data_IF_129960810865
#
_entry.id   IF_129960810865
#
_cell.length_a   1.000
_cell.length_b   1.000
_cell.length_c   1.000
_cell.angle_alpha   90.00
_cell.angle_beta   90.00
_cell.angle_gamma   90.00
#
_symmetry.space_group_name_H-M   'P 1'
#
loop_
_entity.id
_entity.type
_entity.pdbx_description
1 polymer ?
#
# COMPACT_ATOMS: atom_id res chain seq x y z
N UNK A 1 -19.22 -4.06 2.24
CA UNK A 1 -17.83 -3.48 2.78
C UNK A 1 -17.90 -4.57 4.24
N UNK A 2 -18.19 -6.01 4.23
CA UNK A 2 -18.27 -6.80 5.59
C UNK A 2 -17.28 -7.68 5.33
N UNK A 3 -17.72 -8.53 3.94
CA UNK A 3 -17.50 -9.79 3.39
C UNK A 3 -16.03 -9.92 3.14
N UNK A 4 -15.16 -9.20 3.06
CA UNK A 4 -13.85 -9.06 2.71
C UNK A 4 -12.84 -9.63 3.94
N UNK A 5 -13.52 -9.27 5.26
CA UNK A 5 -12.59 -9.25 6.39
C UNK A 5 -13.09 -10.17 7.11
N UNK A 6 -13.92 -11.35 6.67
CA UNK A 6 -14.61 -12.84 6.95
C UNK A 6 -13.49 -13.80 6.60
N UNK A 7 -13.23 -13.71 5.46
CA UNK A 7 -12.44 -15.01 4.89
C UNK A 7 -10.72 -14.75 4.21
N UNK A 8 -10.29 -13.65 4.77
CA UNK A 8 -8.73 -13.40 4.94
C UNK A 8 -8.41 -15.11 5.50
N UNK A 9 -7.50 -16.23 4.80
CA UNK A 9 -6.69 -17.00 5.26
C UNK A 9 -5.84 -16.48 6.36
N UNK A 10 -5.41 -17.63 7.47
CA UNK A 10 -4.93 -17.29 8.65
C UNK A 10 -3.36 -16.75 8.54
N UNK A 11 -3.22 -16.71 7.61
CA UNK A 11 -1.84 -16.36 6.95
C UNK A 11 -1.83 -16.13 5.34
N UNK A 12 -1.97 -14.10 5.85
CA UNK A 12 -2.12 -13.14 4.71
C UNK A 12 -0.49 -12.95 4.34
N UNK A 13 -0.88 -12.89 2.86
CA UNK A 13 -0.08 -12.78 2.02
C UNK A 13 0.82 -11.72 2.38
N UNK A 14 2.24 -11.80 2.34
CA UNK A 14 3.08 -10.57 2.27
C UNK A 14 2.39 -9.30 1.60
N UNK A 15 2.23 -8.22 2.63
CA UNK A 15 1.22 -6.75 1.99
C UNK A 15 2.26 -5.95 1.63
N UNK A 16 1.91 -5.15 0.42
CA UNK A 16 2.41 -3.82 0.22
C UNK A 16 1.58 -2.69 0.16
N UNK A 17 2.13 -1.72 0.77
CA UNK A 17 0.43 -0.59 0.93
C UNK A 17 1.82 0.62 0.50
N UNK A 18 1.32 1.16 -0.74
CA UNK A 18 1.36 2.85 -1.54
C UNK A 18 0.89 3.46 -1.57
N UNK A 19 1.06 4.40 -0.80
CA UNK A 19 0.55 5.81 -0.92
C UNK A 19 1.17 7.36 -1.02
N UNK A 20 0.70 8.00 -2.06
CA UNK A 20 0.43 9.56 -2.26
C UNK A 20 0.38 10.40 -1.03
N UNK A 21 1.67 10.98 -0.56
CA UNK A 21 1.27 12.37 0.10
C UNK A 21 0.27 13.59 -0.30
N UNK A 22 0.00 13.53 -1.69
CA UNK A 22 -0.49 14.28 -2.16
C UNK A 22 -2.08 14.09 -2.55
N UNK A 23 -2.55 12.31 -2.28
CA UNK A 23 -3.37 12.05 -2.87
C UNK A 23 -5.24 13.55 -1.95
N UNK A 24 -5.44 13.82 -2.69
CA UNK A 24 -6.47 14.91 -2.73
C UNK A 24 -8.41 13.83 -2.51
N UNK A 25 -8.17 12.41 -3.18
CA UNK A 25 -9.11 11.59 -3.46
C UNK A 25 -8.91 10.98 -1.56
N UNK A 26 -8.20 10.27 -1.16
CA UNK A 26 -8.50 9.56 -0.52
C UNK A 26 -8.21 9.90 1.15
N UNK A 27 -8.62 10.87 1.92
CA UNK A 27 -8.08 11.74 2.40
C UNK A 27 -7.22 10.92 3.81
N UNK A 28 -6.15 11.93 4.17
CA UNK A 28 -5.07 11.10 5.08
C UNK A 28 -5.92 10.16 6.34
N UNK A 29 -6.80 10.72 6.93
CA UNK A 29 -7.38 10.33 8.19
C UNK A 29 -8.00 9.29 7.58
N UNK A 30 -8.21 9.09 6.59
CA UNK A 30 -9.12 7.73 5.76
C UNK A 30 -7.83 6.33 5.97
N UNK A 31 -6.99 6.97 4.89
CA UNK A 31 -5.70 6.66 4.67
C UNK A 31 -5.06 5.59 6.24
N UNK A 32 -5.07 6.77 7.33
CA UNK A 32 -4.82 6.36 8.60
C UNK A 32 -5.31 5.48 9.28
N UNK A 33 -6.48 5.57 8.69
CA UNK A 33 -7.61 4.48 9.59
C UNK A 33 -7.59 2.95 9.05
N UNK A 34 -7.17 2.85 7.91
CA UNK A 34 -7.10 1.76 6.90
C UNK A 34 -5.99 0.88 7.53
N UNK A 35 -4.75 1.62 7.60
CA UNK A 35 -3.30 1.37 8.01
C UNK A 35 -3.62 1.03 9.73
N UNK A 36 -4.36 1.58 10.63
CA UNK A 36 -3.98 0.71 11.75
C UNK A 36 -5.51 -0.46 11.60
N UNK A 37 -6.14 -1.02 10.76
CA UNK A 37 -6.79 -1.81 10.91
C UNK A 37 -5.94 -2.88 10.27
N UNK A 38 -4.95 -2.73 9.35
CA UNK A 38 -4.57 -3.71 8.66
C UNK A 38 -3.63 -4.66 9.85
N UNK A 39 -3.33 -5.93 10.12
CA UNK A 39 -3.33 -7.02 10.66
C UNK A 39 -2.05 -6.94 9.88
N UNK A 40 -0.78 -7.23 10.90
CA UNK A 40 0.58 -7.48 10.35
C UNK A 40 1.98 -6.13 10.28
N UNK A 41 2.98 -6.66 10.38
CA UNK A 41 3.98 -6.04 11.12
C UNK A 41 5.57 -6.01 9.93
N UNK A 42 6.15 -5.27 9.71
CA UNK A 42 7.31 -5.82 8.95
C UNK A 42 7.89 -7.10 9.13
N UNK A 43 7.82 -7.61 8.15
CA UNK A 43 8.15 -7.80 6.96
C UNK A 43 6.92 -8.19 6.11
N UNK A 44 5.89 -8.56 7.13
CA UNK A 44 4.41 -8.89 6.36
C UNK A 44 3.74 -7.95 5.65
N UNK A 45 3.62 -6.66 6.46
CA UNK A 45 3.21 -5.74 6.11
C UNK A 45 4.47 -4.77 5.69
N UNK A 46 4.98 -4.16 4.17
CA UNK A 46 5.44 -3.11 3.73
C UNK A 46 4.82 -1.73 3.62
N UNK A 47 4.81 -1.01 3.72
CA UNK A 47 4.29 0.75 3.59
C UNK A 47 5.09 1.53 2.64
N UNK A 48 5.00 1.95 1.87
CA UNK A 48 5.94 2.91 1.17
C UNK A 48 5.30 4.47 0.86
N UNK A 49 5.27 5.46 1.27
CA UNK A 49 4.66 6.97 1.57
C UNK A 49 5.57 7.21 0.17
N UNK A 50 4.84 7.77 -1.08
CA UNK A 50 5.66 8.69 -1.84
C UNK A 50 5.30 10.15 -1.11
N UNK A 51 6.20 11.17 -1.41
CA UNK A 51 5.85 12.46 -0.97
C UNK A 51 5.32 13.45 -1.62
N UNK A 52 6.04 13.03 -3.15
CA UNK A 52 5.68 13.57 -3.99
C UNK A 52 4.55 13.55 -4.99
N UNK A 53 3.53 12.31 -4.09
CA UNK A 53 2.62 11.50 -4.93
C UNK A 53 1.83 12.13 -5.11
N UNK A 54 0.68 11.64 -6.24
CA UNK A 54 -0.73 11.97 -5.89
C UNK A 54 -1.62 10.29 -5.94
N UNK A 55 -2.81 10.56 -6.14
CA UNK A 55 -3.55 9.54 -6.14
C UNK A 55 -3.30 8.55 -7.13
N UNK A 56 -3.19 8.59 -8.70
CA UNK A 56 -2.68 8.03 -9.90
C UNK A 56 -1.33 7.31 -9.78
N UNK A 57 -0.79 6.97 -8.53
CA UNK A 57 0.89 6.68 -8.54
C UNK A 57 1.42 6.57 -9.70
N UNK A 58 1.26 5.15 -10.07
CA UNK A 58 1.96 4.34 -11.34
C UNK A 58 1.34 5.19 -12.20
N UNK A 59 0.80 6.24 -12.26
CA UNK A 59 0.50 7.33 -13.64
C UNK A 59 1.67 8.96 -13.58
N UNK A 60 1.35 9.30 -12.30
CA UNK A 60 2.28 10.16 -11.99
C UNK A 60 3.44 10.46 -12.35
N UNK A 61 4.34 11.64 -11.95
CA UNK A 61 5.79 12.49 -12.35
C UNK A 61 6.78 11.04 -12.15
N UNK A 62 5.89 10.59 -11.02
CA UNK A 62 7.75 9.71 -10.82
C UNK A 62 6.68 8.08 -10.73
N UNK A 63 5.70 7.80 -11.31
CA UNK A 63 5.03 6.66 -11.80
C UNK A 63 6.28 5.58 -11.75
N UNK A 64 7.35 5.35 -13.03
CA UNK A 64 8.42 4.88 -13.03
C UNK A 64 9.32 4.12 -11.75
N UNK A 65 9.55 5.01 -10.83
CA UNK A 65 9.48 4.60 -9.57
C UNK A 65 8.80 3.83 -8.78
N UNK A 66 7.63 4.08 -9.07
CA UNK A 66 6.74 3.89 -8.52
C UNK A 66 6.54 1.60 -8.75
N UNK A 67 6.59 1.83 -10.21
CA UNK A 67 6.61 0.60 -10.58
C UNK A 67 7.70 -0.32 -10.83
N UNK A 68 8.91 0.36 -10.22
CA UNK A 68 10.56 -0.36 -9.73
C UNK A 68 10.58 -1.12 -8.81
N UNK A 69 9.54 0.06 -7.29
CA UNK A 69 9.48 -0.13 -6.60
C UNK A 69 8.44 -1.98 -6.09
N UNK A 70 7.55 -1.38 -6.84
CA UNK A 70 6.52 -2.67 -7.06
C UNK A 70 7.48 -4.21 -7.69
N UNK A 71 7.93 -3.82 -8.22
CA UNK A 71 8.93 -5.22 -9.33
C UNK A 71 10.00 -5.63 -8.49
N UNK A 72 11.01 -4.71 -7.81
CA UNK A 72 11.76 -5.17 -6.82
C UNK A 72 11.01 -5.60 -5.33
N UNK A 73 9.77 -5.38 -5.46
CA UNK A 73 8.73 -5.93 -3.77
C UNK A 73 8.44 -7.32 -3.73
N UNK A 74 8.12 -7.47 -5.23
CA UNK A 74 7.99 -9.01 -5.74
C UNK A 74 8.94 -10.13 -6.02
N UNK A 75 10.21 -9.48 -6.15
CA UNK A 75 11.16 -10.25 -6.33
C UNK A 75 11.78 -10.68 -5.06
N UNK A 76 11.53 -9.65 -3.40
CA UNK A 76 11.95 -9.90 -2.47
C UNK A 76 11.10 -10.76 -1.82
N UNK A 77 10.15 -11.75 -2.62
CA UNK A 77 8.99 -12.15 -1.93
C UNK A 77 10.03 -14.00 -2.17
N UNK A 78 10.76 -14.17 -3.15
CA UNK A 78 11.67 -15.48 -3.22
C UNK A 78 12.63 -16.01 -2.42
#
# INVERSE_FOLDING_TARGET
>A
MDLATRAAPRDRPPTLVLYGEHDEIIPKRAFCSLLSALPGEPPALRLVIYPRGWHMLMRDLQGAWVMADIAAWIDDQG
#
